data_IF_341358957651
#
_entry.id   IF_341358957651
#
_cell.length_a   1.000
_cell.length_b   1.000
_cell.length_c   1.000
_cell.angle_alpha   90.00
_cell.angle_beta   90.00
_cell.angle_gamma   90.00
#
_symmetry.space_group_name_H-M   'P 1'
#
loop_
_entity.id
_entity.type
_entity.pdbx_description
1 polymer ?
#
# COMPACT_ATOMS: atom_id res chain seq x y z
N UNK A 1 61.68 31.74 16.28
CA UNK A 1 61.91 30.55 16.36
C UNK A 1 61.26 29.53 16.70
N UNK A 2 60.93 28.66 16.34
CA UNK A 2 60.05 27.40 16.56
C UNK A 2 60.67 26.04 16.27
N UNK A 3 61.31 25.45 16.74
CA UNK A 3 61.86 23.69 16.51
C UNK A 3 61.29 22.95 16.11
N UNK A 4 61.24 22.24 14.90
CA UNK A 4 60.30 20.66 14.60
C UNK A 4 61.06 19.63 15.21
N UNK A 5 60.20 19.01 15.79
CA UNK A 5 60.73 17.50 16.19
C UNK A 5 60.02 16.29 15.30
N UNK A 6 60.81 15.86 14.83
CA UNK A 6 60.00 14.48 13.86
C UNK A 6 60.17 13.61 14.64
N UNK A 7 59.25 12.66 14.98
CA UNK A 7 58.60 11.35 15.41
C UNK A 7 57.24 10.79 14.83
N UNK A 8 57.44 9.66 14.07
CA UNK A 8 57.21 8.33 13.71
C UNK A 8 56.81 7.99 12.32
N UNK A 9 57.55 7.23 11.38
CA UNK A 9 57.31 7.08 10.16
C UNK A 9 56.39 5.91 9.57
N UNK A 10 55.39 5.14 10.79
CA UNK A 10 54.45 4.11 10.78
C UNK A 10 53.37 4.63 9.90
N UNK A 11 53.42 5.66 10.41
CA UNK A 11 51.71 6.24 9.61
C UNK A 11 50.83 6.26 8.60
N UNK A 12 52.57 6.48 7.10
CA UNK A 12 51.97 6.28 6.13
C UNK A 12 51.56 4.84 5.10
N UNK A 13 52.30 3.83 5.56
CA UNK A 13 52.10 2.62 5.27
C UNK A 13 50.46 1.70 5.32
N UNK A 14 49.59 2.30 6.47
CA UNK A 14 48.50 1.87 6.95
C UNK A 14 47.41 2.42 5.71
N UNK A 15 47.78 3.82 5.21
CA UNK A 15 46.82 3.72 4.43
C UNK A 15 47.14 3.42 2.83
N UNK A 16 48.28 3.16 2.48
CA UNK A 16 48.39 2.37 1.33
C UNK A 16 47.54 1.08 1.33
N UNK A 17 48.01 0.32 1.84
CA UNK A 17 47.06 -1.02 2.23
C UNK A 17 45.41 -0.95 2.51
N UNK A 18 44.87 0.07 2.72
CA UNK A 18 43.37 0.92 2.15
C UNK A 18 42.70 0.22 0.94
N UNK A 19 43.95 1.70 0.54
CA UNK A 19 43.72 1.98 -1.14
C UNK A 19 43.44 0.91 -2.31
N UNK A 20 44.68 0.08 -2.00
CA UNK A 20 44.45 -1.34 -2.95
C UNK A 20 43.67 -2.40 -2.92
N UNK A 21 43.01 -2.51 -1.84
CA UNK A 21 41.96 -3.40 -1.51
C UNK A 21 40.26 -3.11 -2.51
N UNK A 22 40.13 -1.38 -2.61
CA UNK A 22 38.94 -0.92 -2.91
C UNK A 22 39.06 -1.19 -4.35
N UNK A 23 39.91 -1.25 -4.77
CA UNK A 23 40.29 -1.99 -6.36
C UNK A 23 39.83 -3.17 -7.39
N UNK A 24 39.64 -4.15 -6.47
CA UNK A 24 39.57 -5.46 -6.49
C UNK A 24 37.93 -6.02 -6.56
N UNK A 25 36.75 -4.54 -6.68
CA UNK A 25 35.57 -5.10 -6.69
C UNK A 25 35.05 -4.60 -8.21
N UNK A 26 35.79 -4.47 -8.80
CA UNK A 26 35.00 -3.78 -10.61
C UNK A 26 35.17 -5.29 -11.19
N UNK A 27 34.26 -6.33 -10.96
CA UNK A 27 33.46 -7.61 -11.59
C UNK A 27 32.67 -6.71 -12.54
N UNK A 28 33.04 -6.88 -14.15
CA UNK A 28 32.05 -6.75 -15.23
C UNK A 28 30.70 -6.79 -15.15
N UNK A 29 29.49 -5.99 -14.92
CA UNK A 29 28.18 -6.16 -14.62
C UNK A 29 27.88 -7.04 -16.33
N UNK A 30 27.18 -8.53 -16.21
CA UNK A 30 27.06 -8.71 -17.67
C UNK A 30 25.74 -7.69 -17.76
N UNK A 31 26.01 -7.04 -18.92
CA UNK A 31 24.21 -6.95 -19.13
C UNK A 31 23.80 -7.64 -20.15
N UNK A 32 22.19 -8.32 -18.85
CA UNK A 32 21.82 -9.49 -19.97
C UNK A 32 21.05 -8.57 -21.25
N UNK A 33 21.51 -9.07 -22.23
CA UNK A 33 21.52 -8.26 -23.47
C UNK A 33 19.29 -9.28 -23.56
N UNK A 34 18.82 -8.54 -23.52
CA UNK A 34 17.44 -8.80 -23.82
C UNK A 34 17.36 -9.21 -25.16
N UNK A 35 16.95 -10.35 -25.45
CA UNK A 35 16.93 -11.25 -26.59
C UNK A 35 15.93 -10.34 -27.11
N UNK A 36 15.85 -9.92 -28.76
CA UNK A 36 14.57 -9.46 -29.12
C UNK A 36 13.15 -10.66 -29.19
N UNK A 37 12.37 -9.97 -28.69
CA UNK A 37 11.15 -10.55 -28.59
C UNK A 37 10.70 -11.89 -29.79
N UNK A 38 10.60 -13.67 -29.97
CA UNK A 38 10.49 -14.04 -31.18
C UNK A 38 9.47 -13.93 -31.62
N UNK A 39 8.64 -14.01 -32.74
CA UNK A 39 7.92 -13.26 -33.55
C UNK A 39 6.53 -14.05 -33.00
N UNK A 40 6.29 -14.91 -32.47
CA UNK A 40 5.18 -15.54 -32.00
C UNK A 40 4.76 -15.28 -30.32
N UNK A 41 5.38 -14.47 -30.08
CA UNK A 41 4.90 -13.85 -28.42
C UNK A 41 3.17 -13.38 -28.68
N UNK A 42 2.75 -14.11 -28.04
CA UNK A 42 1.12 -13.87 -28.05
C UNK A 42 0.78 -12.88 -26.91
N UNK A 43 -0.30 -12.07 -26.75
CA UNK A 43 -0.34 -11.14 -25.63
C UNK A 43 -0.28 -12.03 -24.59
N UNK A 44 -0.97 -13.21 -24.29
CA UNK A 44 -1.46 -14.40 -23.29
C UNK A 44 0.11 -15.19 -22.46
N UNK A 45 0.90 -15.13 -23.54
CA UNK A 45 2.41 -15.67 -23.19
C UNK A 45 3.18 -14.34 -21.81
N UNK A 46 2.48 -12.88 -22.44
CA UNK A 46 3.60 -11.75 -21.76
C UNK A 46 2.64 -11.47 -20.62
N UNK A 47 1.32 -12.07 -20.68
CA UNK A 47 -0.05 -11.47 -19.19
C UNK A 47 0.54 -12.54 -18.29
N UNK A 48 0.67 -11.98 -17.13
CA UNK A 48 0.84 -12.72 -15.32
C UNK A 48 -0.23 -11.98 -15.01
N UNK A 49 -1.10 -12.77 -14.50
CA UNK A 49 -2.40 -12.00 -13.76
C UNK A 49 -2.01 -12.19 -12.41
N UNK A 50 -1.88 -10.91 -11.98
CA UNK A 50 -0.94 -10.36 -10.20
C UNK A 50 -1.98 -10.40 -9.65
N UNK A 51 -3.17 -11.04 -9.44
CA UNK A 51 -4.07 -11.08 -8.39
C UNK A 51 -4.35 -12.02 -7.83
N UNK A 52 -3.19 -12.30 -6.62
CA UNK A 52 -3.64 -13.24 -5.78
C UNK A 52 -4.23 -12.89 -4.91
N UNK A 53 -5.11 -11.39 -4.17
CA UNK A 53 -5.35 -11.41 -3.24
C UNK A 53 -6.84 -11.66 -3.83
N UNK A 54 -7.48 -11.89 -2.30
CA UNK A 54 -8.81 -12.22 -2.29
C UNK A 54 -9.25 -10.71 -2.08
N UNK A 55 -10.24 -10.26 -3.22
CA UNK A 55 -11.08 -9.04 -3.01
C UNK A 55 -12.31 -9.53 -2.45
N UNK A 56 -12.22 -9.32 -0.83
CA UNK A 56 -13.34 -8.95 0.21
C UNK A 56 -14.17 -8.02 -0.27
N UNK A 57 -15.79 -8.19 -0.84
CA UNK A 57 -16.52 -7.38 -1.12
C UNK A 57 -17.58 -7.36 0.13
N UNK A 58 -17.16 -6.29 0.99
CA UNK A 58 -18.71 -6.13 1.76
C UNK A 58 -19.20 -5.11 1.72
N UNK A 59 -20.36 -4.40 1.95
CA UNK A 59 -21.42 -4.24 1.70
C UNK A 59 -22.71 -3.93 2.69
N UNK A 60 -23.49 -3.05 2.90
CA UNK A 60 -24.41 -2.65 4.18
C UNK A 60 -25.16 -1.98 3.07
N UNK A 61 -26.84 -2.31 3.22
CA UNK A 61 -27.72 -1.99 2.36
C UNK A 61 -29.03 -1.47 3.30
N UNK A 62 -29.23 0.01 3.00
CA UNK A 62 -30.78 0.11 3.79
C UNK A 62 -31.97 -0.14 2.56
N UNK A 63 -32.54 -0.96 3.58
CA UNK A 63 -34.40 -1.62 3.37
C UNK A 63 -34.72 -0.16 4.02
N UNK A 64 -36.54 -0.07 2.60
CA UNK A 64 -36.75 0.58 3.05
C UNK A 64 -38.60 0.21 2.96
N UNK A 65 -39.55 0.38 3.79
CA UNK A 65 -41.04 0.15 3.23
C UNK A 65 -41.03 -0.72 3.77
N UNK A 66 -40.45 -1.45 4.55
CA UNK A 66 -41.04 -2.66 5.40
C UNK A 66 -41.98 -2.95 6.39
N UNK A 67 -42.93 -4.06 6.21
CA UNK A 67 -44.54 -3.82 6.88
C UNK A 67 -44.70 -4.12 8.15
N UNK A 68 -43.79 -2.82 9.16
CA UNK A 68 -43.08 -3.50 10.41
C UNK A 68 -42.37 -4.19 10.63
N UNK A 69 -42.01 -4.64 9.87
CA UNK A 69 -40.66 -6.19 9.94
C UNK A 69 -39.59 -5.50 10.15
N UNK A 70 -39.15 -3.97 9.56
CA UNK A 70 -37.51 -3.91 10.09
C UNK A 70 -36.95 -3.82 11.23
N UNK A 71 -36.25 -3.10 11.94
CA UNK A 71 -35.48 -3.39 12.90
C UNK A 71 -34.65 -2.03 13.02
N UNK A 72 -34.51 -1.86 14.52
CA UNK A 72 -33.89 -0.92 14.99
C UNK A 72 -32.00 -1.20 14.41
N UNK A 73 -31.22 -0.95 13.73
CA UNK A 73 -30.24 -1.04 13.69
C UNK A 73 -29.36 -1.02 15.00
N UNK A 74 -28.41 -1.35 15.61
CA UNK A 74 -27.82 -1.46 16.80
C UNK A 74 -26.27 -0.34 16.19
N UNK A 75 -25.88 -0.14 17.47
CA UNK A 75 -24.99 1.30 17.14
C UNK A 75 -23.89 0.10 16.30
N UNK A 76 -23.15 0.93 14.99
CA UNK A 76 -22.51 0.45 14.37
C UNK A 76 -21.87 1.71 13.58
N UNK A 77 -20.27 1.06 13.02
CA UNK A 77 -20.07 1.81 12.03
C UNK A 77 -20.32 2.57 10.48
N UNK A 78 -21.32 1.45 10.16
CA UNK A 78 -22.20 1.49 8.71
C UNK A 78 -23.38 2.06 9.07
N UNK A 79 -23.67 2.20 10.55
CA UNK A 79 -25.01 3.27 11.02
C UNK A 79 -24.78 4.28 11.14
N UNK A 80 -23.66 5.01 11.38
CA UNK A 80 -22.55 6.42 11.74
C UNK A 80 -22.83 6.69 9.98
N UNK A 81 -21.84 6.20 9.55
CA UNK A 81 -22.05 6.57 8.09
C UNK A 81 -22.73 6.75 7.29
N UNK A 82 -24.01 6.12 7.18
CA UNK A 82 -25.44 6.19 6.98
C UNK A 82 -25.97 7.62 7.00
N UNK A 83 -25.65 7.43 8.73
CA UNK A 83 -26.64 8.61 8.91
C UNK A 83 -26.04 10.01 8.60
N UNK A 84 -24.46 9.98 8.35
CA UNK A 84 -23.74 10.73 7.81
C UNK A 84 -24.21 11.49 6.35
N UNK A 85 -24.02 10.42 5.63
CA UNK A 85 -24.59 10.20 4.18
C UNK A 85 -26.18 10.87 4.03
N UNK A 86 -27.18 10.45 4.90
CA UNK A 86 -28.84 11.09 5.10
C UNK A 86 -28.57 12.59 5.36
N UNK A 87 -27.38 12.79 6.08
CA UNK A 87 -27.46 14.32 6.53
C UNK A 87 -26.74 15.24 5.33
N UNK A 88 -26.35 14.58 4.53
CA UNK A 88 -25.50 15.43 3.41
C UNK A 88 -26.72 15.49 2.31
N UNK A 89 -27.18 14.36 2.44
CA UNK A 89 -28.63 14.22 1.38
C UNK A 89 -29.68 15.34 1.76
N UNK A 90 -29.79 16.16 3.05
CA UNK A 90 -30.28 16.90 3.66
C UNK A 90 -31.50 15.82 4.65
N UNK A 91 -32.03 14.71 4.23
CA UNK A 91 -32.62 14.28 5.06
C UNK A 91 -33.48 14.62 6.69
N UNK A 92 -34.19 15.25 7.02
CA UNK A 92 -34.95 15.17 8.36
C UNK A 92 -34.15 14.47 9.45
N UNK A 93 -33.68 14.42 10.58
CA UNK A 93 -33.59 13.50 11.50
C UNK A 93 -33.36 12.02 11.28
N UNK A 94 -32.34 12.37 10.54
CA UNK A 94 -32.55 10.38 10.48
C UNK A 94 -32.35 9.39 11.12
N UNK A 95 -31.81 9.69 12.38
CA UNK A 95 -31.31 9.21 13.71
C UNK A 95 -32.50 8.33 13.97
N UNK A 96 -33.80 8.94 13.93
CA UNK A 96 -35.51 8.82 14.01
C UNK A 96 -35.98 8.06 13.00
N UNK A 97 -35.85 8.22 11.78
CA UNK A 97 -36.27 7.78 10.71
C UNK A 97 -35.66 6.25 10.94
N UNK A 98 -34.12 5.91 11.19
CA UNK A 98 -33.08 4.42 11.44
C UNK A 98 -33.49 3.46 12.09
N UNK A 99 -34.71 4.65 13.32
CA UNK A 99 -35.20 3.63 14.69
C UNK A 99 -36.65 3.20 14.42
N UNK A 100 -37.35 3.86 12.84
CA UNK A 100 -38.28 3.30 12.48
C UNK A 100 -38.38 1.54 12.36
N UNK A 101 -39.73 0.83 12.87
CA UNK A 101 -39.85 -0.41 12.03
C UNK A 101 -39.90 -0.60 10.67
N UNK A 102 -40.25 0.38 9.76
CA UNK A 102 -40.33 0.83 8.40
C UNK A 102 -39.09 0.28 7.63
N UNK A 103 -38.47 0.55 8.58
CA UNK A 103 -36.42 0.64 7.57
C UNK A 103 -35.69 -0.74 8.49
N UNK A 104 -34.63 -1.05 7.84
CA UNK A 104 -33.60 -2.00 8.49
C UNK A 104 -32.49 -1.65 7.72
N UNK A 105 -31.39 -2.04 8.11
CA UNK A 105 -29.78 -2.18 7.92
C UNK A 105 -29.71 -3.45 7.53
N UNK A 106 -28.74 -4.39 6.56
CA UNK A 106 -28.39 -5.44 5.91
C UNK A 106 -26.33 -5.57 5.56
#
# INVERSE_FOLDING_TARGET
>A
MRRADPRHPWALTALAAITALSLVGAGSSKKRRETPPKVEETIGNLAYIQSKGELRLEGVGLVVGLDNTGSNPGPSWYRDQLVDEMRKAGVENPNKLLNSSNLSIV
#
